data_IF_731314772617
#
_entry.id   IF_731314772617
#
_cell.length_a   1.000
_cell.length_b   1.000
_cell.length_c   1.000
_cell.angle_alpha   90.00
_cell.angle_beta   90.00
_cell.angle_gamma   90.00
#
_symmetry.space_group_name_H-M   'P 1'
#
loop_
_entity.id
_entity.type
_entity.pdbx_description
1 polymer ?
#
# COMPACT_ATOMS: atom_id res chain seq x y z
N UNK A 1 -15.40 8.57 9.30
CA UNK A 1 -13.63 8.01 8.94
C UNK A 1 -14.02 6.72 9.41
N UNK A 2 -13.82 5.57 8.49
CA UNK A 2 -13.22 4.06 8.78
C UNK A 2 -11.81 4.41 8.78
N UNK A 3 -11.60 3.99 10.38
CA UNK A 3 -10.04 3.78 10.43
C UNK A 3 -9.78 2.51 9.81
N UNK A 4 -8.57 1.99 9.16
CA UNK A 4 -8.77 0.79 9.05
C UNK A 4 -8.51 0.00 9.98
N UNK A 5 -8.66 -1.27 10.97
CA UNK A 5 -8.46 -1.55 11.76
C UNK A 5 -7.78 -2.68 12.06
N UNK A 6 -6.51 -2.25 12.55
CA UNK A 6 -5.62 -3.05 13.65
C UNK A 6 -6.28 -3.69 14.60
N UNK A 7 -7.41 -4.13 14.35
CA UNK A 7 -7.80 -5.45 15.61
C UNK A 7 -6.70 -6.33 15.22
N UNK A 8 -5.50 -6.54 16.77
CA UNK A 8 -4.59 -7.56 16.82
C UNK A 8 -5.72 -9.01 17.22
N UNK A 9 -6.70 -9.04 16.62
CA UNK A 9 -7.48 -10.21 17.30
C UNK A 9 -7.17 -11.58 17.00
N UNK A 10 -6.67 -12.07 18.67
CA UNK A 10 -6.44 -13.40 18.73
C UNK A 10 -6.50 -14.28 17.97
N UNK A 11 -5.10 -14.56 17.64
CA UNK A 11 -4.79 -16.11 16.95
C UNK A 11 -4.76 -16.79 18.37
N UNK A 12 -5.88 -17.38 18.48
CA UNK A 12 -6.05 -18.77 19.24
C UNK A 12 -4.72 -20.08 19.22
N UNK A 13 -3.64 -19.80 20.23
CA UNK A 13 -2.75 -20.79 20.18
C UNK A 13 -2.91 -21.69 19.77
N UNK A 14 -2.47 -22.83 19.24
CA UNK A 14 -2.77 -24.28 19.53
C UNK A 14 -1.20 -24.38 20.15
N UNK A 15 -0.95 -24.52 21.04
CA UNK A 15 -0.17 -25.36 21.82
C UNK A 15 0.18 -27.05 20.88
N UNK A 16 0.64 -27.06 19.88
CA UNK A 16 1.18 -28.40 19.35
C UNK A 16 2.60 -28.75 20.23
N UNK A 17 2.07 -29.12 21.68
CA UNK A 17 2.87 -30.49 22.01
C UNK A 17 3.74 -31.63 21.29
N UNK A 18 4.94 -31.51 21.11
CA UNK A 18 6.32 -31.95 20.34
C UNK A 18 5.38 -33.39 20.35
N UNK A 19 6.14 -33.68 19.01
CA UNK A 19 6.44 -35.16 19.05
C UNK A 19 7.86 -35.18 18.00
N UNK A 20 8.92 -35.80 18.65
CA UNK A 20 10.37 -35.87 17.85
C UNK A 20 10.66 -36.41 16.86
N UNK A 21 10.99 -36.59 15.97
CA UNK A 21 12.62 -36.94 15.18
C UNK A 21 12.00 -36.36 13.82
N UNK A 22 13.45 -35.96 13.63
CA UNK A 22 14.21 -35.72 12.15
C UNK A 22 15.55 -35.44 12.78
N UNK A 23 16.62 -36.49 12.26
CA UNK A 23 17.51 -36.44 12.23
C UNK A 23 17.98 -35.39 11.05
N UNK A 24 18.99 -34.71 10.94
CA UNK A 24 19.66 -33.79 9.76
C UNK A 24 20.72 -33.40 10.32
N UNK A 25 21.71 -33.74 9.75
CA UNK A 25 23.35 -33.25 10.76
C UNK A 25 23.47 -31.70 10.81
N UNK A 26 24.19 -31.43 11.39
CA UNK A 26 24.57 -29.86 11.67
C UNK A 26 26.37 -29.50 10.74
N UNK A 27 25.94 -29.00 9.37
CA UNK A 27 27.49 -28.51 8.98
C UNK A 27 27.74 -26.72 9.07
N UNK A 28 28.80 -26.55 9.33
CA UNK A 28 29.48 -25.01 9.40
C UNK A 28 29.79 -24.54 10.42
N UNK A 29 31.24 -24.86 11.22
CA UNK A 29 31.51 -24.65 12.21
C UNK A 29 33.15 -23.97 11.48
N UNK A 30 33.50 -22.77 12.14
CA UNK A 30 34.84 -22.17 12.23
C UNK A 30 34.47 -20.87 13.35
N UNK A 31 35.32 -20.13 14.08
CA UNK A 31 36.03 -20.85 15.50
C UNK A 31 36.60 -19.88 16.08
N UNK A 32 37.12 -20.97 17.13
CA UNK A 32 38.01 -19.81 18.21
C UNK A 32 36.71 -19.45 19.65
N UNK A 33 37.40 -19.92 20.22
CA UNK A 33 36.80 -20.04 21.78
C UNK A 33 37.30 -18.71 22.84
N UNK A 34 36.38 -18.06 23.66
CA UNK A 34 36.73 -17.27 24.78
C UNK A 34 35.88 -17.42 25.88
N UNK A 35 35.93 -18.18 26.81
CA UNK A 35 35.28 -18.38 27.92
C UNK A 35 34.35 -16.64 28.46
N UNK A 36 33.40 -16.43 28.54
CA UNK A 36 32.40 -15.69 29.12
C UNK A 36 30.93 -16.10 29.25
N UNK A 37 30.31 -15.93 30.01
CA UNK A 37 29.26 -16.18 30.84
C UNK A 37 28.27 -14.92 30.04
N UNK A 38 27.87 -14.92 28.54
CA UNK A 38 27.13 -13.77 28.02
C UNK A 38 26.40 -14.53 27.02
N UNK A 39 24.41 -14.02 27.59
CA UNK A 39 23.29 -14.41 27.18
C UNK A 39 24.11 -14.43 25.34
N UNK A 40 24.17 -15.47 24.70
CA UNK A 40 24.70 -15.07 23.17
C UNK A 40 22.98 -15.53 22.33
N UNK A 41 22.28 -14.26 22.33
CA UNK A 41 21.02 -14.63 21.45
C UNK A 41 21.86 -14.46 20.07
N UNK A 42 21.09 -15.73 19.15
CA UNK A 42 21.78 -16.30 18.00
C UNK A 42 22.12 -14.85 16.73
N UNK A 43 23.56 -15.45 16.84
CA UNK A 43 24.24 -14.73 15.72
C UNK A 43 23.44 -14.22 14.19
N UNK A 44 22.67 -14.71 14.14
CA UNK A 44 21.56 -14.83 12.58
C UNK A 44 20.95 -13.51 12.53
N UNK A 45 20.31 -13.37 13.59
CA UNK A 45 19.18 -12.01 13.72
C UNK A 45 20.30 -10.75 12.93
N UNK A 46 21.59 -10.54 12.84
CA UNK A 46 22.01 -9.44 12.54
C UNK A 46 22.18 -9.50 10.81
N UNK A 47 22.33 -10.86 10.26
CA UNK A 47 21.95 -10.78 9.15
C UNK A 47 20.27 -10.09 8.43
N UNK A 48 19.47 -9.63 9.27
CA UNK A 48 18.37 -9.07 8.39
C UNK A 48 18.85 -7.38 8.75
N UNK A 49 19.69 -6.87 9.89
CA UNK A 49 19.71 -5.50 9.84
C UNK A 49 20.93 -4.96 9.20
N UNK A 50 20.01 -3.54 8.75
CA UNK A 50 21.47 -3.10 8.60
C UNK A 50 22.28 -2.34 9.01
N UNK A 51 23.64 -2.24 8.18
CA UNK A 51 24.61 -1.91 8.63
C UNK A 51 24.56 -0.21 8.88
N UNK A 52 23.84 0.58 8.26
CA UNK A 52 23.53 1.90 8.82
C UNK A 52 22.42 2.19 9.56
N UNK A 53 22.14 2.81 10.32
CA UNK A 53 20.82 2.74 11.58
C UNK A 53 20.19 4.09 10.78
N UNK A 54 18.79 4.25 10.57
CA UNK A 54 18.05 5.59 10.39
C UNK A 54 17.62 5.80 12.05
N UNK A 55 18.18 6.73 12.11
CA UNK A 55 17.52 7.34 13.63
C UNK A 55 16.28 7.97 13.36
N UNK A 56 16.01 8.44 12.52
CA UNK A 56 14.50 9.26 12.06
C UNK A 56 14.71 9.27 10.67
N UNK A 57 13.00 9.36 10.01
CA UNK A 57 12.58 9.18 8.96
C UNK A 57 11.22 10.90 8.69
N UNK A 58 11.56 11.84 7.81
CA UNK A 58 10.47 12.83 7.72
C UNK A 58 9.83 12.92 6.43
N UNK A 59 8.49 12.45 6.50
CA UNK A 59 8.16 12.47 5.26
C UNK A 59 6.46 13.52 5.47
N UNK A 60 6.34 13.96 4.29
CA UNK A 60 5.22 14.37 3.70
C UNK A 60 4.66 13.80 2.70
N UNK A 61 3.24 13.92 3.02
CA UNK A 61 1.99 13.53 2.53
C UNK A 61 0.83 14.39 2.20
N UNK A 62 0.09 13.91 1.10
CA UNK A 62 -1.34 14.29 1.26
C UNK A 62 -2.63 13.42 1.68
N UNK A 63 -2.75 13.87 2.72
CA UNK A 63 -4.27 13.48 2.94
C UNK A 63 -5.53 13.54 2.39
N UNK A 64 -6.30 12.98 1.84
CA UNK A 64 -7.73 12.87 1.65
C UNK A 64 -8.21 12.86 2.26
N UNK A 65 -9.05 14.28 2.55
CA UNK A 65 -10.70 14.27 3.54
C UNK A 65 -11.63 14.47 2.65
N UNK A 66 -12.69 13.17 2.66
CA UNK A 66 -13.79 13.87 2.31
C UNK A 66 -14.85 14.66 3.14
N UNK A 67 -15.56 15.58 2.70
CA UNK A 67 -16.13 16.46 3.11
C UNK A 67 -17.10 15.56 4.14
N UNK A 68 -17.46 15.90 5.81
CA UNK A 68 -17.80 14.84 6.65
C UNK A 68 -19.71 14.53 5.63
N UNK A 69 -19.64 13.43 5.96
CA UNK A 69 -21.12 12.72 5.56
C UNK A 69 -22.20 13.11 6.53
N UNK A 70 -22.26 14.38 6.62
CA UNK A 70 -23.33 14.65 7.73
C UNK A 70 -24.61 14.77 6.73
N UNK A 71 -24.87 14.19 5.70
CA UNK A 71 -26.10 13.75 4.49
C UNK A 71 -26.38 15.30 3.97
N UNK A 72 -25.82 16.31 3.96
CA UNK A 72 -26.64 17.54 3.54
C UNK A 72 -25.55 17.92 2.19
N UNK A 73 -24.65 17.29 1.36
CA UNK A 73 -23.86 17.37 0.36
C UNK A 73 -24.46 16.71 -0.24
N UNK A 74 -24.41 17.75 -1.50
CA UNK A 74 -25.44 16.96 -2.99
C UNK A 74 -24.56 16.07 -3.32
N UNK A 75 -25.29 15.07 -4.08
CA UNK A 75 -24.50 14.12 -4.80
C UNK A 75 -23.84 15.25 -6.19
N UNK A 76 -23.46 14.72 -6.92
CA UNK A 76 -22.88 15.04 -8.47
C UNK A 76 -24.26 14.99 -8.96
N UNK A 77 -24.28 15.90 -9.48
CA UNK A 77 -25.18 16.25 -11.12
C UNK A 77 -25.04 15.78 -11.72
N UNK A 78 -25.88 15.11 -12.98
CA UNK A 78 -25.49 15.04 -14.31
C UNK A 78 -25.03 16.25 -15.46
N UNK A 79 -25.63 17.07 -14.40
CA UNK A 79 -24.73 18.49 -15.34
C UNK A 79 -23.29 18.71 -14.70
N UNK A 80 -22.72 18.52 -14.06
CA UNK A 80 -21.40 17.95 -13.06
C UNK A 80 -20.69 17.29 -13.69
N UNK A 81 -21.06 16.43 -14.10
CA UNK A 81 -20.28 15.26 -15.04
C UNK A 81 -19.09 15.69 -15.60
N UNK A 82 -19.11 16.38 -16.86
CA UNK A 82 -17.99 16.53 -17.53
C UNK A 82 -17.71 17.86 -17.34
N UNK A 83 -17.88 18.31 -15.91
CA UNK A 83 -17.15 19.74 -15.45
C UNK A 83 -15.58 19.11 -14.32
N UNK A 84 -14.67 19.81 -14.58
CA UNK A 84 -13.67 20.04 -13.80
C UNK A 84 -13.84 20.11 -12.10
N UNK A 85 -14.74 19.04 -11.57
CA UNK A 85 -14.84 19.83 -9.86
C UNK A 85 -14.67 18.42 -9.13
N UNK A 86 -14.07 19.16 -8.13
CA UNK A 86 -13.24 17.79 -6.74
C UNK A 86 -14.80 17.28 -6.26
N UNK A 87 -15.52 17.97 -6.29
CA UNK A 87 -17.23 17.50 -5.51
C UNK A 87 -16.68 17.44 -4.14
N UNK A 88 -16.66 16.37 -3.41
CA UNK A 88 -16.18 16.77 -1.53
C UNK A 88 -15.05 16.27 -0.82
N UNK A 89 -14.10 16.28 -2.11
CA UNK A 89 -12.91 16.26 -1.91
C UNK A 89 -12.23 17.34 -1.32
N UNK A 90 -11.40 17.29 -0.41
CA UNK A 90 -10.04 18.62 0.27
C UNK A 90 -9.04 17.48 0.53
N UNK A 91 -8.36 18.25 0.59
CA UNK A 91 -6.54 18.01 0.36
C UNK A 91 -5.68 18.71 1.80
N UNK A 92 -4.84 17.99 2.09
CA UNK A 92 -4.52 18.81 3.48
C UNK A 92 -2.99 17.65 3.27
N UNK A 93 -2.07 19.02 3.36
CA UNK A 93 -0.31 18.49 3.18
C UNK A 93 -0.58 18.69 4.70
N UNK A 94 0.19 17.01 5.09
CA UNK A 94 0.83 16.74 6.76
C UNK A 94 2.33 16.56 6.10
N UNK A 95 2.84 16.85 7.75
CA UNK A 95 4.32 15.89 7.97
C UNK A 95 4.14 14.89 9.33
N UNK A 96 4.79 14.10 8.54
CA UNK A 96 4.79 12.93 9.87
C UNK A 96 6.35 12.66 10.24
N UNK A 97 6.64 12.31 11.23
CA UNK A 97 8.20 12.08 11.92
C UNK A 97 7.85 10.18 12.29
N UNK A 98 9.34 9.84 12.16
CA UNK A 98 9.57 8.43 12.75
C UNK A 98 11.15 8.48 13.47
N UNK A 99 10.94 8.34 14.84
CA UNK A 99 12.20 8.37 15.52
C UNK A 99 12.61 7.25 16.30
N UNK A 100 13.87 6.07 15.60
CA UNK A 100 13.70 5.22 16.09
C UNK A 100 14.67 5.39 17.23
N UNK A 101 14.55 4.53 18.17
CA UNK A 101 15.79 3.43 19.16
C UNK A 101 16.26 2.53 18.96
N UNK A 102 17.08 1.84 19.15
CA UNK A 102 18.02 0.92 18.99
C UNK A 102 18.07 -0.04 20.38
N UNK A 103 18.33 -1.27 20.67
CA UNK A 103 18.86 -1.71 21.25
C UNK A 103 20.47 -2.46 21.37
N UNK A 104 21.18 -2.31 21.80
CA UNK A 104 22.61 -2.91 21.61
C UNK A 104 22.94 -3.89 20.70
N UNK A 105 22.30 -4.84 20.06
CA UNK A 105 22.51 -5.44 19.06
C UNK A 105 21.94 -4.85 17.78
N UNK A 106 21.02 -3.66 17.77
CA UNK A 106 21.12 -2.58 16.40
C UNK A 106 19.64 -3.13 15.85
N UNK A 107 18.89 -4.15 17.10
CA UNK A 107 17.90 -3.72 16.50
C UNK A 107 16.61 -2.60 16.90
N UNK A 108 15.65 -2.88 16.03
CA UNK A 108 14.72 -1.23 17.47
C UNK A 108 14.11 -1.71 18.08
N UNK A 109 14.17 -0.86 19.06
CA UNK A 109 13.49 -1.53 20.60
C UNK A 109 12.23 -0.38 20.87
N UNK A 110 12.35 0.78 19.58
CA UNK A 110 11.36 1.92 20.00
C UNK A 110 10.93 2.40 18.73
N UNK A 111 9.48 2.73 18.27
CA UNK A 111 9.26 3.82 17.44
C UNK A 111 8.16 5.05 17.99
N UNK A 112 8.86 6.26 17.54
CA UNK A 112 8.02 7.12 18.04
C UNK A 112 7.65 7.55 16.54
N UNK A 113 6.13 8.22 16.68
CA UNK A 113 6.01 8.90 15.37
C UNK A 113 4.80 9.76 16.04
N UNK A 114 5.34 11.07 15.36
CA UNK A 114 4.86 12.22 15.35
C UNK A 114 4.43 13.02 14.02
N UNK A 115 2.60 13.00 14.50
CA UNK A 115 2.39 13.51 13.35
C UNK A 115 1.24 14.82 13.66
N UNK A 116 1.50 15.92 12.53
CA UNK A 116 1.36 17.30 13.16
C UNK A 116 -0.58 17.33 13.01
N UNK A 117 -0.30 17.92 14.41
CA UNK A 117 -1.83 18.25 14.61
C UNK A 117 -2.47 16.85 15.62
N UNK A 118 -1.56 15.71 15.84
CA UNK A 118 -1.68 14.19 16.65
C UNK A 118 -1.11 14.23 17.64
N UNK A 119 -1.30 13.49 18.67
CA UNK A 119 -0.58 12.90 19.87
C UNK A 119 0.30 12.16 19.43
N UNK A 120 1.64 11.97 19.79
CA UNK A 120 2.84 11.24 20.02
C UNK A 120 2.34 9.50 20.11
N UNK A 121 2.25 8.64 19.29
CA UNK A 121 2.35 7.08 19.40
C UNK A 121 3.53 6.82 19.38
N UNK A 122 3.80 6.09 20.66
CA UNK A 122 4.77 5.40 21.21
C UNK A 122 5.03 3.78 21.02
N UNK A 123 5.83 3.00 19.91
CA UNK A 123 5.92 1.56 20.18
C UNK A 123 6.61 0.79 20.34
N UNK A 124 6.96 0.28 21.48
CA UNK A 124 8.10 -0.65 21.91
C UNK A 124 8.31 -2.10 22.06
N UNK A 125 9.40 -2.61 21.44
CA UNK A 125 9.99 -3.94 21.17
C UNK A 125 11.10 -3.98 21.86
N UNK A 126 10.49 -5.58 22.54
CA UNK A 126 11.54 -5.80 23.91
C UNK A 126 11.51 -7.90 22.93
N UNK A 127 12.91 -7.53 22.94
CA UNK A 127 13.39 -8.55 22.01
C UNK A 127 14.32 -9.49 23.09
N UNK A 128 14.02 -11.09 23.56
CA UNK A 128 14.55 -12.04 23.89
C UNK A 128 15.12 -12.94 23.01
N UNK A 129 15.95 -13.97 23.49
CA UNK A 129 16.43 -15.18 22.88
C UNK A 129 15.85 -15.59 21.49
N UNK A 130 13.86 -16.09 22.16
CA UNK A 130 13.35 -17.19 21.46
C UNK A 130 11.71 -16.27 21.36
N UNK A 131 11.82 -14.94 22.02
CA UNK A 131 10.56 -14.16 21.86
C UNK A 131 10.76 -12.89 21.48
N UNK A 132 9.43 -12.13 20.60
CA UNK A 132 9.76 -10.52 21.01
C UNK A 132 8.33 -10.34 21.74
N UNK A 133 8.61 -8.94 22.94
CA UNK A 133 7.34 -8.63 23.58
C UNK A 133 7.28 -7.20 22.41
N UNK A 134 5.94 -6.67 22.15
CA UNK A 134 5.71 -5.82 21.40
C UNK A 134 4.67 -4.64 22.32
N UNK A 135 4.73 -4.03 22.49
CA UNK A 135 3.94 -2.80 23.50
C UNK A 135 3.27 -1.80 21.95
N UNK A 136 1.92 -1.84 22.10
CA UNK A 136 1.31 -0.69 20.87
C UNK A 136 0.04 -0.23 21.63
N UNK A 137 0.24 1.49 21.71
CA UNK A 137 -1.78 2.31 21.77
C UNK A 137 -2.21 1.40 20.99
N UNK A 138 -3.79 0.94 21.18
CA UNK A 138 -4.38 0.48 20.31
C UNK A 138 -5.57 2.41 20.22
N UNK A 139 -5.50 1.68 18.43
CA UNK A 139 -5.41 3.64 17.53
C UNK A 139 -6.93 4.14 17.62
N UNK A 140 -8.02 3.24 18.52
CA UNK A 140 -9.14 3.44 18.59
C UNK A 140 -9.39 4.07 19.71
N UNK A 141 -9.11 3.04 21.05
CA UNK A 141 -9.38 3.53 22.39
C UNK A 141 -8.17 3.85 22.75
N UNK A 142 -6.92 3.82 22.79
CA UNK A 142 -5.71 4.64 23.24
C UNK A 142 -5.46 3.72 24.38
N UNK A 143 -5.77 2.60 24.71
CA UNK A 143 -5.29 1.72 25.40
C UNK A 143 -3.99 1.10 25.18
N UNK A 144 -3.28 0.57 25.61
CA UNK A 144 -2.30 0.23 25.80
C UNK A 144 -2.42 -1.21 25.99
N UNK A 145 -1.89 -2.35 24.58
CA UNK A 145 -2.23 -3.57 24.43
C UNK A 145 -0.68 -3.93 24.34
N UNK A 146 -0.55 -5.05 24.79
CA UNK A 146 0.77 -5.84 24.85
C UNK A 146 0.74 -7.55 24.39
N UNK A 147 1.84 -7.72 23.16
CA UNK A 147 1.66 -9.16 22.60
C UNK A 147 2.96 -10.23 22.36
N UNK A 148 3.10 -10.75 22.66
CA UNK A 148 4.50 -11.87 22.62
C UNK A 148 4.40 -12.72 21.80
N UNK A 149 5.58 -12.59 20.91
CA UNK A 149 5.27 -13.85 19.74
C UNK A 149 7.10 -14.46 20.00
N UNK A 150 6.71 -15.51 19.34
CA UNK A 150 7.99 -16.86 18.91
C UNK A 150 8.78 -16.33 18.52
N UNK A 151 10.27 -16.20 18.39
CA UNK A 151 11.14 -16.31 16.95
C UNK A 151 11.34 -17.98 16.89
N UNK A 152 11.50 -17.93 15.30
CA UNK A 152 12.48 -19.05 14.89
C UNK A 152 14.23 -19.26 15.32
N UNK A 153 14.93 -20.20 14.92
CA UNK A 153 16.37 -20.45 15.20
C UNK A 153 17.19 -19.26 14.38
N UNK A 154 16.63 -18.74 13.39
CA UNK A 154 17.10 -17.31 12.66
C UNK A 154 16.83 -16.11 13.29
N UNK A 155 15.60 -16.26 14.38
CA UNK A 155 15.19 -15.24 14.72
C UNK A 155 13.95 -14.40 13.89
N UNK A 156 13.58 -14.89 13.18
CA UNK A 156 12.33 -14.55 12.80
C UNK A 156 11.10 -14.45 13.63
N UNK A 157 10.12 -13.80 12.86
CA UNK A 157 8.92 -13.32 14.17
C UNK A 157 7.62 -14.86 13.37
N UNK A 158 7.57 -15.71 14.36
CA UNK A 158 6.76 -16.32 13.58
C UNK A 158 5.31 -16.66 13.52
N UNK A 159 4.85 -15.63 14.36
CA UNK A 159 3.27 -15.26 14.37
C UNK A 159 3.10 -14.66 13.08
N UNK A 160 4.11 -13.85 12.30
CA UNK A 160 3.82 -13.48 10.71
C UNK A 160 3.55 -14.38 9.95
N UNK A 161 4.07 -15.88 9.72
CA UNK A 161 4.08 -16.36 8.86
C UNK A 161 5.44 -17.96 8.66
N UNK A 162 5.08 -17.84 7.83
CA UNK A 162 6.46 -19.54 7.45
C UNK A 162 7.46 -18.79 6.44
N UNK A 163 8.75 -19.42 6.49
CA UNK A 163 9.71 -18.96 6.06
C UNK A 163 10.50 -20.01 4.98
N UNK A 164 11.17 -19.69 3.88
CA UNK A 164 11.90 -20.91 3.13
C UNK A 164 13.36 -21.12 3.83
N UNK A 165 14.34 -21.73 3.30
CA UNK A 165 15.51 -22.62 3.70
C UNK A 165 16.15 -21.65 3.51
N UNK A 166 15.79 -20.56 2.68
CA UNK A 166 16.75 -19.26 2.78
C UNK A 166 16.15 -18.26 3.66
N UNK A 167 15.39 -18.44 4.79
CA UNK A 167 15.00 -17.52 5.38
C UNK A 167 13.94 -16.25 5.15
N UNK A 168 13.64 -16.27 3.42
CA UNK A 168 12.74 -15.76 3.01
C UNK A 168 10.82 -15.57 3.37
N UNK A 169 10.51 -15.00 3.36
CA UNK A 169 8.56 -15.20 4.14
C UNK A 169 8.50 -15.90 2.69
N UNK A 170 7.77 -17.20 2.95
CA UNK A 170 7.13 -18.05 2.09
C UNK A 170 5.80 -17.81 1.43
N UNK A 171 4.76 -17.66 2.96
CA UNK A 171 3.92 -17.39 3.57
C UNK A 171 3.82 -16.58 4.70
N UNK A 172 2.64 -15.29 4.27
CA UNK A 172 2.48 -14.47 5.61
C UNK A 172 0.84 -14.68 6.08
N UNK A 173 0.26 -14.90 7.22
CA UNK A 173 -1.07 -14.70 7.53
C UNK A 173 -2.26 -13.92 6.81
N UNK A 174 -2.99 -13.89 6.29
CA UNK A 174 -4.35 -13.07 6.08
C UNK A 174 -3.71 -12.20 4.90
N UNK A 175 -2.12 -12.10 4.11
CA UNK A 175 -1.49 -11.64 2.86
C UNK A 175 -1.23 -12.35 1.94
N UNK A 176 -0.51 -14.24 2.29
CA UNK A 176 -0.56 -14.75 1.34
C UNK A 176 1.09 -15.46 1.09
N UNK A 177 0.71 -16.28 -0.22
CA UNK A 177 1.75 -16.83 -0.53
C UNK A 177 2.96 -15.91 -1.16
N UNK A 178 4.32 -16.01 -1.29
CA UNK A 178 5.48 -14.93 -1.44
C UNK A 178 6.34 -15.85 -2.51
N UNK A 179 6.04 -15.63 -4.04
CA UNK A 179 7.18 -15.88 -4.97
C UNK A 179 8.58 -15.05 -5.49
N UNK A 180 9.63 -16.10 -4.75
CA UNK A 180 11.17 -15.15 -5.22
C UNK A 180 11.79 -15.92 -6.13
N UNK A 181 12.32 -14.83 -7.07
CA UNK A 181 13.15 -15.15 -8.29
C UNK A 181 14.64 -14.37 -7.89
N UNK A 182 15.63 -14.53 -8.14
CA UNK A 182 16.87 -14.15 -8.36
C UNK A 182 17.03 -13.81 -6.69
N UNK A 183 16.53 -14.18 -5.87
CA UNK A 183 16.48 -13.45 -4.31
C UNK A 183 15.72 -12.03 -4.41
N UNK A 184 14.73 -11.84 -5.22
CA UNK A 184 14.08 -10.67 -5.10
C UNK A 184 12.45 -11.33 -5.33
N UNK A 185 11.15 -10.83 -4.38
CA UNK A 185 10.55 -10.91 -3.98
C UNK A 185 9.30 -10.40 -5.24
N UNK A 186 9.07 -11.37 -5.95
CA UNK A 186 8.48 -10.58 -7.54
C UNK A 186 7.11 -11.12 -7.46
N UNK A 187 6.20 -12.00 -6.97
CA UNK A 187 4.55 -12.28 -6.22
C UNK A 187 4.31 -12.12 -4.83
N UNK A 188 3.26 -11.60 -4.72
CA UNK A 188 2.56 -12.12 -3.71
C UNK A 188 0.53 -12.26 -3.76
N UNK A 189 0.48 -13.56 -3.85
CA UNK A 189 -0.72 -14.06 -3.99
C UNK A 189 -1.73 -14.35 -2.89
N UNK A 190 -2.63 -13.46 -2.99
CA UNK A 190 -3.54 -13.78 -1.88
C UNK A 190 -4.98 -14.33 -2.24
N UNK A 191 -5.84 -15.72 -2.20
CA UNK A 191 -6.71 -16.12 -2.19
C UNK A 191 -8.06 -16.03 -1.31
N UNK A 192 -8.96 -15.36 -1.69
CA UNK A 192 -10.36 -15.35 -0.83
C UNK A 192 -11.39 -15.76 -1.59
N UNK A 193 -11.88 -16.17 -0.21
CA UNK A 193 -13.51 -16.97 -1.01
C UNK A 193 -14.71 -15.91 -0.79
N UNK A 194 -15.12 -15.76 -1.61
CA UNK A 194 -16.40 -14.60 -1.97
C UNK A 194 -17.66 -15.38 -2.42
N UNK A 195 -18.64 -15.71 -1.66
CA UNK A 195 -19.91 -16.23 -1.88
C UNK A 195 -19.68 -17.63 -2.49
N UNK A 196 -18.78 -18.55 -2.01
CA UNK A 196 -18.61 -19.83 -2.67
C UNK A 196 -17.78 -19.52 -3.77
N UNK A 197 -17.51 -18.56 -4.27
CA UNK A 197 -16.38 -18.44 -5.48
C UNK A 197 -14.93 -18.04 -5.04
N UNK A 198 -13.67 -18.92 -5.11
CA UNK A 198 -12.39 -18.57 -5.08
C UNK A 198 -11.74 -17.14 -6.07
N UNK A 199 -11.64 -15.78 -5.16
CA UNK A 199 -10.77 -14.98 -5.95
C UNK A 199 -9.37 -14.85 -5.89
N UNK A 200 -8.80 -14.83 -6.99
CA UNK A 200 -6.67 -14.55 -6.51
C UNK A 200 -6.86 -13.26 -6.67
N UNK A 201 -6.06 -12.62 -5.67
CA UNK A 201 -5.28 -11.01 -5.56
C UNK A 201 -3.92 -11.16 -6.10
N UNK A 202 -3.10 -10.90 -6.62
CA UNK A 202 -1.92 -10.46 -6.28
C UNK A 202 -1.71 -9.40 -5.98
N UNK A 203 0.28 -9.43 -5.61
CA UNK A 203 0.51 -8.25 -6.51
C UNK A 203 1.68 -8.60 -7.28
N UNK A 204 2.26 -7.93 -8.06
CA UNK A 204 3.86 -8.10 -8.98
C UNK A 204 4.51 -7.18 -8.23
N UNK A 205 5.85 -7.59 -8.64
CA UNK A 205 6.58 -6.69 -7.31
C UNK A 205 7.48 -6.56 -8.61
N UNK A 206 8.47 -5.37 -8.96
CA UNK A 206 9.73 -5.42 -9.73
C UNK A 206 10.75 -4.61 -9.07
N UNK A 207 11.93 -4.65 -9.52
CA UNK A 207 12.99 -4.34 -8.99
C UNK A 207 14.17 -3.39 -10.24
N UNK A 208 14.53 -2.28 -9.16
CA UNK A 208 15.66 -1.36 -10.22
C UNK A 208 17.11 -2.52 -9.76
N UNK A 209 18.27 -2.33 -10.02
CA UNK A 209 19.38 -2.52 -9.92
C UNK A 209 20.30 -2.39 -8.98
N UNK A 210 20.03 -1.42 -8.15
CA UNK A 210 20.41 -0.97 -6.98
C UNK A 210 20.24 -2.07 -6.12
N UNK A 211 21.78 -2.11 -4.89
CA UNK A 211 21.33 -3.27 -3.85
C UNK A 211 20.64 -2.50 -2.87
N UNK A 212 19.51 -3.28 -2.38
CA UNK A 212 19.20 -2.91 -0.93
C UNK A 212 19.94 -3.09 0.16
N UNK A 213 20.69 -2.03 0.34
CA UNK A 213 21.85 -2.23 1.71
C UNK A 213 20.94 -1.69 2.69
N UNK A 214 19.97 -1.13 2.52
CA UNK A 214 19.09 -0.76 3.82
C UNK A 214 18.03 -1.88 4.59
N UNK A 215 18.01 -3.20 3.71
CA UNK A 215 17.33 -4.38 4.15
C UNK A 215 15.87 -3.71 3.97
N UNK A 216 14.97 -2.76 3.17
CA UNK A 216 13.30 -2.75 3.38
C UNK A 216 13.01 -4.12 3.13
N UNK A 217 11.65 -4.59 3.24
CA UNK A 217 10.89 -5.76 3.19
C UNK A 217 9.38 -5.36 3.21
N UNK A 218 9.26 -4.85 1.88
CA UNK A 218 8.17 -4.28 2.42
C UNK A 218 6.56 -5.02 1.10
N UNK A 219 5.71 -5.37 2.28
CA UNK A 219 4.76 -6.86 1.40
C UNK A 219 3.40 -6.53 1.63
N UNK A 220 3.04 -5.90 2.55
CA UNK A 220 1.71 -5.98 3.02
C UNK A 220 0.64 -5.06 2.16
N UNK A 221 0.37 -5.31 0.86
CA UNK A 221 -0.69 -4.67 -0.08
C UNK A 221 -2.19 -4.93 -0.44
N UNK A 222 -2.70 -4.81 1.06
CA UNK A 222 -4.01 -4.85 1.70
C UNK A 222 -5.14 -4.13 0.04
N UNK A 223 -5.82 -5.06 -0.36
CA UNK A 223 -7.12 -4.43 -1.13
C UNK A 223 -7.88 -3.48 -1.38
N UNK A 224 -7.36 -2.57 -1.00
CA UNK A 224 -8.29 -1.16 -0.72
C UNK A 224 -6.87 0.11 -0.59
N UNK A 225 -6.21 -0.17 0.01
CA UNK A 225 -4.65 0.63 0.51
C UNK A 225 -3.14 0.45 0.07
N UNK A 226 -2.81 0.25 -0.96
CA UNK A 226 -1.46 -0.10 -1.63
C UNK A 226 -0.61 0.01 -0.33
N UNK A 227 0.17 -0.81 0.38
CA UNK A 227 1.16 -0.58 1.23
C UNK A 227 2.04 0.40 0.78
N UNK A 228 2.24 1.16 1.70
CA UNK A 228 3.06 2.36 1.32
C UNK A 228 4.61 2.32 2.32
N UNK A 229 5.55 2.92 2.47
CA UNK A 229 7.01 3.27 2.75
C UNK A 229 6.23 3.57 4.33
N UNK A 230 5.29 4.24 4.33
CA UNK A 230 4.45 4.79 5.74
C UNK A 230 4.41 3.94 6.71
N UNK A 231 3.47 2.60 6.03
CA UNK A 231 2.94 1.63 7.12
C UNK A 231 4.07 1.08 7.33
N UNK A 232 5.09 1.04 6.47
CA UNK A 232 6.60 0.05 7.10
C UNK A 232 7.49 0.77 8.07
N UNK A 233 7.43 2.03 7.60
CA UNK A 233 8.32 2.76 8.95
C UNK A 233 7.75 2.93 10.11
N UNK A 234 6.30 3.23 9.94
CA UNK A 234 5.48 3.43 11.32
C UNK A 234 5.56 1.99 12.29
N UNK A 235 5.62 0.87 11.80
CA UNK A 235 5.57 -0.43 12.63
C UNK A 235 6.42 -1.76 12.19
N UNK A 236 6.51 -1.63 10.95
CA UNK A 236 6.87 -3.38 10.49
C UNK A 236 8.54 -3.26 10.60
N UNK A 237 9.37 -2.12 10.09
CA UNK A 237 10.79 -1.78 10.07
C UNK A 237 10.85 -2.74 11.51
N UNK A 238 10.22 -2.47 12.68
CA UNK A 238 10.17 -2.92 14.30
C UNK A 238 10.73 -3.78 14.78
N UNK A 239 9.91 -5.03 13.61
CA UNK A 239 10.32 -6.56 13.82
C UNK A 239 11.09 -7.32 12.61
N UNK A 240 11.94 -8.33 13.08
CA UNK A 240 12.49 -9.21 12.24
C UNK A 240 11.84 -10.10 10.68
N UNK A 241 11.57 -9.63 9.89
CA UNK A 241 10.54 -10.16 8.63
C UNK A 241 11.64 -11.34 7.84
N UNK A 242 13.02 -12.20 8.17
CA UNK A 242 13.59 -12.34 7.29
C UNK A 242 14.31 -12.03 6.32
N UNK A 243 14.92 -12.51 5.25
CA UNK A 243 15.86 -12.00 3.92
C UNK A 243 15.28 -10.95 3.06
N UNK A 244 15.26 -9.32 3.45
CA UNK A 244 15.15 -8.57 2.53
C UNK A 244 15.38 -8.80 1.38
N UNK A 245 14.58 -8.14 0.23
CA UNK A 245 15.20 -8.50 -1.35
C UNK A 245 16.44 -7.79 -1.32
N UNK A 246 16.90 -8.52 -2.49
CA UNK A 246 18.35 -8.18 -2.83
C UNK A 246 18.49 -6.87 -3.36
N UNK A 247 17.47 -6.36 -3.97
CA UNK A 247 17.37 -4.91 -4.80
C UNK A 247 16.50 -4.36 -4.50
N UNK A 248 16.66 -2.72 -4.66
CA UNK A 248 15.65 -1.81 -4.18
C UNK A 248 14.11 -2.23 -5.04
N UNK A 249 13.18 -1.85 -4.17
CA UNK A 249 11.99 -2.16 -5.11
C UNK A 249 11.13 -0.84 -6.13
N UNK A 250 11.38 -1.55 -7.33
CA UNK A 250 11.38 0.00 -8.19
C UNK A 250 9.77 -0.11 -8.35
N UNK A 251 8.68 -0.86 -8.12
CA UNK A 251 7.31 -0.73 -8.73
C UNK A 251 6.30 -2.10 -7.98
N UNK A 252 4.98 -1.83 -8.00
CA UNK A 252 4.03 -3.00 -7.49
C UNK A 252 3.24 -3.07 -8.05
N UNK A 253 2.42 -3.32 -8.54
CA UNK A 253 1.19 -3.62 -9.63
C UNK A 253 0.58 -4.59 -9.14
N UNK A 254 -1.18 -3.72 -8.39
CA UNK A 254 -2.18 -4.84 -8.15
C UNK A 254 -2.12 -5.73 -9.22
N UNK A 255 -3.09 -6.80 -8.33
CA UNK A 255 -3.92 -8.13 -10.20
C UNK A 255 -4.80 -8.38 -9.41
N UNK A 256 -6.18 -8.81 -10.12
CA UNK A 256 -6.96 -9.57 -10.14
C UNK A 256 -7.29 -10.65 -11.10
N UNK A 257 -7.19 -11.59 -10.78
CA UNK A 257 -6.93 -13.48 -11.90
C UNK A 257 -6.12 -13.08 -12.54
N UNK A 258 -4.64 -12.61 -12.22
CA UNK A 258 -3.74 -12.09 -12.71
C UNK A 258 -3.66 -10.73 -13.87
N UNK A 259 -4.83 -10.35 -14.08
CA UNK A 259 -5.10 -9.01 -14.74
C UNK A 259 -4.46 -8.03 -13.97
N UNK A 260 -4.27 -6.75 -14.37
CA UNK A 260 -3.29 -5.76 -13.88
C UNK A 260 -4.59 -5.11 -13.56
N UNK A 261 -4.70 -4.54 -12.42
CA UNK A 261 -5.78 -3.44 -11.34
C UNK A 261 -4.95 -1.95 -12.14
N UNK A 262 -5.59 -1.19 -11.96
CA UNK A 262 -4.92 0.24 -12.20
C UNK A 262 -4.24 0.93 -10.68
N UNK A 263 -4.21 0.31 -9.76
CA UNK A 263 -3.30 0.31 -9.00
C UNK A 263 -1.84 0.30 -8.91
N UNK A 264 -1.03 0.91 -9.39
CA UNK A 264 0.69 1.16 -9.56
C UNK A 264 1.01 1.68 -8.59
N UNK A 265 2.24 1.58 -8.06
CA UNK A 265 2.61 2.36 -7.19
C UNK A 265 4.57 2.25 -7.37
N UNK A 266 5.29 3.37 -7.58
CA UNK A 266 7.03 3.61 -8.21
C UNK A 266 7.49 4.21 -7.43
N UNK A 267 8.56 3.87 -6.91
CA UNK A 267 8.98 3.85 -6.56
C UNK A 267 11.00 4.25 -6.46
N UNK A 268 11.46 5.60 -6.24
CA UNK A 268 12.31 6.47 -6.55
C UNK A 268 13.05 6.56 -5.47
N UNK A 269 14.78 6.23 -5.57
CA UNK A 269 15.47 6.41 -4.67
C UNK A 269 16.86 7.46 -4.90
N UNK A 270 17.15 8.03 -4.02
CA UNK A 270 18.91 9.16 -4.06
C UNK A 270 19.41 8.33 -2.69
N UNK A 271 20.69 8.38 -2.72
CA UNK A 271 21.34 7.76 -2.07
C UNK A 271 22.70 8.81 -1.04
N UNK A 272 23.07 8.14 -0.20
CA UNK A 272 23.94 8.67 0.58
C UNK A 272 25.61 8.41 -0.08
N UNK A 273 26.92 8.82 0.09
CA UNK A 273 27.88 8.32 -0.37
C UNK A 273 28.46 6.83 -0.39
N UNK A 274 27.77 6.56 0.95
CA UNK A 274 27.73 5.26 1.34
C UNK A 274 26.92 4.20 0.37
N UNK A 275 26.17 4.70 -0.58
CA UNK A 275 25.09 3.76 -1.18
C UNK A 275 24.18 3.61 -0.09
N UNK A 276 23.78 3.89 0.81
CA UNK A 276 22.22 4.11 1.36
C UNK A 276 21.29 4.80 1.21
N UNK A 277 20.09 4.14 1.22
CA UNK A 277 18.78 5.35 0.80
C UNK A 277 18.76 6.80 1.45
N UNK A 278 18.96 7.93 1.24
CA UNK A 278 18.27 9.12 1.65
C UNK A 278 17.44 9.44 1.60
N UNK A 279 16.62 9.50 0.28
CA UNK A 279 15.68 10.27 0.26
C UNK A 279 14.28 8.86 -0.63
N UNK A 280 13.61 9.06 -0.41
CA UNK A 280 12.51 7.76 -1.07
C UNK A 280 11.50 8.56 -1.59
N UNK A 281 10.75 8.41 -2.89
CA UNK A 281 9.69 8.34 -3.21
C UNK A 281 8.84 7.86 -3.89
N UNK A 282 8.04 7.95 -3.49
CA UNK A 282 7.01 6.91 -3.31
C UNK A 282 5.40 7.55 -4.48
N UNK A 283 5.51 7.19 -5.73
CA UNK A 283 4.61 7.63 -6.25
C UNK A 283 3.24 7.05 -6.52
N UNK A 284 2.20 7.14 -6.24
CA UNK A 284 0.77 6.48 -6.44
C UNK A 284 -0.32 6.97 -7.08
N UNK A 285 -1.30 6.28 -7.80
CA UNK A 285 -2.43 6.94 -8.51
C UNK A 285 -3.92 6.51 -7.08
N UNK A 286 -3.48 7.14 -6.31
CA UNK A 286 -4.72 6.34 -5.45
C UNK A 286 -6.00 7.39 -5.58
N UNK A 287 -7.11 6.32 -5.41
CA UNK A 287 -8.42 6.21 -4.73
C UNK A 287 -8.62 7.60 -4.16
N UNK A 288 -9.38 8.88 -4.76
CA UNK A 288 -9.11 9.83 -3.54
C UNK A 288 -10.65 9.86 -3.06
N UNK A 289 -11.79 9.11 -3.97
CA UNK A 289 -13.05 9.36 -3.22
C UNK A 289 -13.61 7.67 -3.37
N UNK A 290 -15.34 7.62 -3.27
CA UNK A 290 -15.82 6.39 -3.75
C UNK A 290 -16.83 7.14 -5.21
N UNK A 291 -17.21 5.71 -5.23
CA UNK A 291 -17.77 5.79 -6.58
C UNK A 291 -19.30 6.34 -6.14
N UNK A 292 -19.79 7.54 -6.85
CA UNK A 292 -21.05 8.10 -6.83
C UNK A 292 -21.37 7.62 -8.63
N UNK A 293 -22.76 6.09 -8.38
CA UNK A 293 -23.23 5.85 -9.25
C UNK A 293 -24.38 6.73 -9.12
N UNK A 294 -24.37 7.83 -10.67
CA UNK A 294 -26.03 9.00 -10.63
C UNK A 294 -27.05 8.07 -11.36
N UNK A 295 -27.10 6.79 -11.71
CA UNK A 295 -28.16 5.98 -12.01
C UNK A 295 -28.25 5.70 -14.00
N UNK A 296 -29.82 5.56 -14.38
CA UNK A 296 -29.94 5.66 -15.51
C UNK A 296 -30.24 6.75 -15.88
N UNK A 297 -29.69 6.96 -17.29
CA UNK A 297 -30.16 8.19 -18.30
C UNK A 297 -30.59 8.33 -19.82
N UNK A 298 -31.28 8.76 -19.85
CA UNK A 298 -31.44 9.16 -21.48
C UNK A 298 -31.77 10.93 -21.64
N UNK A 299 -30.80 12.06 -21.21
CA UNK A 299 -30.97 13.15 -21.53
C UNK A 299 -30.50 13.57 -22.76
N UNK A 300 -31.05 13.79 -23.57
CA UNK A 300 -30.92 14.29 -24.62
C UNK A 300 -29.71 15.73 -25.05
N UNK A 301 -30.00 16.44 -24.26
CA UNK A 301 -28.96 17.80 -23.82
C UNK A 301 -27.25 17.50 -23.43
N UNK A 302 -27.33 16.25 -22.60
CA UNK A 302 -26.46 15.71 -21.91
C UNK A 302 -25.41 15.06 -22.81
N UNK A 303 -26.73 14.11 -23.66
CA UNK A 303 -26.29 13.32 -24.80
C UNK A 303 -25.17 13.97 -26.05
N UNK A 304 -26.09 15.11 -26.51
CA UNK A 304 -25.29 16.42 -27.26
C UNK A 304 -24.18 16.67 -26.99
N UNK A 305 -23.70 17.12 -25.89
CA UNK A 305 -22.74 17.85 -25.04
C UNK A 305 -21.44 16.35 -25.08
N UNK A 306 -21.91 15.56 -24.66
CA UNK A 306 -20.98 14.53 -24.70
C UNK A 306 -20.37 13.80 -26.12
N UNK A 307 -21.45 13.98 -27.02
CA UNK A 307 -20.83 13.76 -28.11
C UNK A 307 -19.47 14.32 -28.66
N UNK A 308 -20.25 15.86 -28.52
CA UNK A 308 -18.93 16.75 -29.11
C UNK A 308 -18.51 16.88 -28.23
N UNK A 309 -17.81 16.85 -27.03
CA UNK A 309 -16.84 16.40 -26.16
C UNK A 309 -15.57 15.71 -26.70
N UNK A 310 -16.40 14.05 -26.73
CA UNK A 310 -15.68 13.13 -27.66
C UNK A 310 -15.60 13.48 -28.82
N UNK A 311 -15.69 13.87 -29.71
CA UNK A 311 -16.03 14.17 -31.41
C UNK A 311 -14.06 15.67 -31.26
N UNK A 312 -14.38 16.08 -30.51
CA UNK A 312 -13.42 17.38 -30.15
C UNK A 312 -11.76 16.71 -29.56
N UNK A 313 -12.42 15.86 -28.87
CA UNK A 313 -11.02 15.15 -28.77
C UNK A 313 -10.73 14.22 -29.22
N UNK A 314 -11.57 13.88 -30.27
CA UNK A 314 -10.56 12.75 -31.05
C UNK A 314 -9.95 13.35 -32.46
N UNK A 315 -10.59 14.81 -32.30
CA UNK A 315 -10.36 15.97 -33.55
C UNK A 315 -8.98 16.64 -32.64
N UNK A 316 -8.59 16.29 -31.72
CA UNK A 316 -7.71 16.92 -31.17
C UNK A 316 -7.82 18.55 -30.64
N UNK A 317 -8.99 18.76 -31.08
CA UNK A 317 -9.19 20.33 -30.59
C UNK A 317 -9.64 20.39 -29.19
N UNK A 318 -10.27 19.72 -28.31
CA UNK A 318 -9.93 19.17 -27.01
C UNK A 318 -9.15 18.68 -26.31
N UNK A 319 -7.57 19.25 -25.66
CA UNK A 319 -6.53 18.84 -25.29
C UNK A 319 -6.81 18.82 -23.60
N UNK A 320 -8.11 19.43 -22.77
CA UNK A 320 -7.54 19.41 -21.50
C UNK A 320 -8.29 18.20 -20.91
N UNK A 321 -8.94 17.05 -21.39
CA UNK A 321 -9.66 16.22 -21.31
C UNK A 321 -9.31 14.60 -21.94
N UNK A 322 -9.45 13.70 -21.33
CA UNK A 322 -9.02 12.37 -22.75
C UNK A 322 -10.14 11.36 -22.58
N UNK A 323 -10.20 10.86 -23.80
CA UNK A 323 -11.37 9.89 -23.91
C UNK A 323 -10.54 8.46 -24.02
N UNK A 324 -11.13 7.49 -23.25
CA UNK A 324 -10.19 6.13 -23.40
C UNK A 324 -11.39 5.27 -23.21
N UNK A 325 -11.56 4.25 -24.66
CA UNK A 325 -12.33 3.19 -24.65
C UNK A 325 -11.89 2.04 -23.56
N UNK A 326 -12.92 1.67 -23.26
CA UNK A 326 -12.78 0.36 -21.92
C UNK A 326 -13.19 -0.49 -22.33
N UNK A 327 -14.79 -0.71 -23.03
CA UNK A 327 -15.02 -2.08 -23.58
C UNK A 327 -15.87 -1.40 -24.53
N UNK A 328 -16.00 -1.86 -26.18
CA UNK A 328 -17.13 -2.03 -26.94
C UNK A 328 -17.15 -3.63 -27.94
N UNK A 329 -19.12 -3.72 -26.95
CA UNK A 329 -19.53 -4.85 -27.21
C UNK A 329 -21.08 -4.68 -28.05
N UNK A 330 -21.51 -5.61 -28.62
CA UNK A 330 -22.67 -5.53 -29.23
C UNK A 330 -23.26 -5.13 -28.43
N UNK A 331 -23.50 -5.44 -26.96
CA UNK A 331 -25.07 -5.12 -26.11
C UNK A 331 -24.42 -3.92 -25.28
N UNK A 332 -23.03 -3.78 -25.60
CA UNK A 332 -22.90 -2.87 -24.35
C UNK A 332 -21.00 -2.02 -24.62
N UNK A 333 -21.60 -0.74 -24.47
CA UNK A 333 -20.40 0.27 -24.59
C UNK A 333 -19.76 1.06 -23.62
N UNK A 334 -18.35 0.97 -23.01
CA UNK A 334 -17.79 1.56 -22.11
C UNK A 334 -16.82 2.37 -22.10
N UNK A 335 -16.57 3.63 -21.89
CA UNK A 335 -15.65 4.43 -21.53
C UNK A 335 -15.61 5.22 -20.77
N UNK A 336 -14.38 5.81 -21.13
CA UNK A 336 -14.27 6.71 -19.17
C UNK A 336 -14.10 7.98 -20.27
N UNK A 337 -14.57 9.11 -19.72
CA UNK A 337 -13.58 10.61 -19.89
C UNK A 337 -13.21 10.97 -18.76
N UNK A 338 -11.90 11.31 -19.09
CA UNK A 338 -11.08 11.81 -17.82
C UNK A 338 -11.03 13.33 -18.23
N UNK A 339 -11.15 13.69 -16.91
CA UNK A 339 -10.37 15.19 -16.17
C UNK A 339 -9.15 15.47 -15.65
N UNK A 340 -8.71 15.40 -15.73
CA UNK A 340 -7.27 16.72 -15.09
C UNK A 340 -8.09 17.70 -14.61
N UNK A 341 -7.83 17.58 -12.84
CA UNK A 341 -8.09 18.98 -12.14
C UNK A 341 -6.62 18.87 -11.46
N UNK A 342 -5.88 20.61 -11.46
CA UNK A 342 -4.70 20.79 -10.78
C UNK A 342 -4.89 21.55 -9.35
N UNK A 343 -4.88 20.52 -8.07
CA UNK A 343 -5.22 21.70 -7.07
C UNK A 343 -3.64 22.30 -6.67
N UNK A 344 -3.43 23.77 -6.38
CA UNK A 344 -2.20 24.39 -6.17
C UNK A 344 -2.63 24.65 -4.62
N UNK A 345 -3.45 24.65 -4.01
CA UNK A 345 -3.48 24.76 -2.47
C UNK A 345 -4.18 23.77 -1.89
N UNK A 346 -3.77 23.37 -0.60
CA UNK A 346 -4.39 22.69 0.10
C UNK A 346 -5.57 23.45 1.22
N UNK A 347 -6.72 22.86 1.97
CA UNK A 347 -7.98 23.00 2.59
C UNK A 347 -7.64 24.30 3.34
N UNK A 348 -5.99 24.10 4.18
CA UNK A 348 -5.91 25.58 4.78
C UNK A 348 -4.82 26.40 4.00
N UNK A 349 -4.70 26.14 2.82
CA UNK A 349 -3.92 27.35 2.01
C UNK A 349 -2.26 27.08 1.60
N UNK A 350 -1.78 26.12 1.90
CA UNK A 350 -0.64 25.75 1.84
C UNK A 350 -0.32 25.53 0.59
N UNK A 351 0.36 25.52 0.06
CA UNK A 351 0.89 25.27 -1.59
C UNK A 351 0.90 23.59 -1.97
N UNK A 352 0.53 22.90 -2.51
CA UNK A 352 0.45 21.51 -3.23
C UNK A 352 0.62 21.74 -4.66
N UNK A 353 1.60 20.79 -4.77
CA UNK A 353 1.58 20.46 -6.70
C UNK A 353 0.91 18.83 -6.73
N UNK A 354 -0.69 19.07 -6.91
CA UNK A 354 -1.56 17.59 -6.98
C UNK A 354 -2.44 17.79 -8.44
N UNK A 355 -2.18 16.81 -9.15
CA UNK A 355 -3.12 16.30 -10.26
C UNK A 355 -4.53 15.67 -9.63
N UNK A 356 -5.61 15.87 -9.77
CA UNK A 356 -6.29 15.01 -9.70
C UNK A 356 -7.32 14.49 -10.94
N UNK A 357 -7.14 13.32 -11.32
CA UNK A 357 -7.96 12.71 -12.26
C UNK A 357 -9.20 12.43 -11.82
N UNK A 358 -10.65 13.30 -12.49
CA UNK A 358 -11.81 12.96 -12.32
C UNK A 358 -12.38 11.84 -13.75
N UNK A 359 -12.82 10.69 -12.77
CA UNK A 359 -13.08 9.68 -14.29
C UNK A 359 -14.55 9.98 -14.34
N UNK A 360 -15.44 10.15 -15.37
CA UNK A 360 -16.62 9.78 -15.68
C UNK A 360 -16.79 8.60 -16.21
N UNK A 361 -16.83 7.36 -16.04
CA UNK A 361 -17.13 5.97 -16.50
C UNK A 361 -18.55 5.92 -17.01
N UNK A 362 -18.78 5.83 -18.60
CA UNK A 362 -20.08 5.67 -19.40
C UNK A 362 -20.28 4.29 -19.39
N UNK A 363 -21.43 3.47 -18.84
CA UNK A 363 -22.16 2.49 -19.64
C UNK A 363 -22.70 2.40 -20.23
N UNK A 364 -22.74 2.37 -22.08
CA UNK A 364 -23.73 2.68 -22.51
C UNK A 364 -24.54 1.05 -23.05
N UNK A 365 -25.84 0.88 -22.54
CA UNK A 365 -26.59 -0.71 -22.46
C UNK A 365 -27.04 -0.41 -24.15
N UNK A 366 -26.89 -1.31 -25.13
CA UNK A 366 -27.23 -1.07 -26.65
C UNK A 366 -28.30 -1.78 -26.61
N UNK A 367 -29.60 -1.92 -27.49
CA UNK A 367 -30.81 -2.53 -28.43
C UNK A 367 -31.14 -2.55 -29.78
N UNK A 368 -30.77 -3.93 -30.07
CA UNK A 368 -31.44 -3.50 -31.61
C UNK A 368 -33.43 -3.50 -31.81
N UNK A 369 -33.54 -2.25 -32.29
CA UNK A 369 -34.47 -1.64 -32.62
C UNK A 369 -34.76 -1.83 -34.32
N UNK A 370 -35.34 -2.34 -34.83
CA UNK A 370 -35.54 -2.22 -36.04
C UNK A 370 -34.42 -2.46 -37.10
N UNK A 371 -33.62 -2.94 -36.71
CA UNK A 371 -32.29 -3.61 -37.62
C UNK A 371 -31.45 -2.33 -37.03
N UNK A 372 -31.12 -1.31 -36.71
CA UNK A 372 -30.48 -0.59 -35.77
C UNK A 372 -30.14 -0.49 -34.31
N UNK A 373 -28.95 -0.55 -33.83
CA UNK A 373 -28.49 -0.19 -32.67
C UNK A 373 -29.09 1.04 -31.59
N UNK A 374 -29.40 1.26 -31.21
CA UNK A 374 -30.28 2.15 -30.33
C UNK A 374 -29.28 1.98 -29.08
N UNK A 375 -29.18 2.93 -27.90
CA UNK A 375 -29.17 3.26 -26.70
C UNK A 375 -30.51 2.48 -25.78
N UNK A 376 -30.09 1.85 -25.22
CA UNK A 376 -31.24 1.28 -24.10
C UNK A 376 -31.40 1.79 -22.64
N UNK A 377 -29.99 2.60 -22.29
CA UNK A 377 -29.42 2.90 -20.63
C UNK A 377 -28.01 3.03 -20.87
N UNK A 378 -28.05 4.40 -19.70
CA UNK A 378 -26.52 4.37 -20.04
C UNK A 378 -26.63 4.99 -18.10
N UNK A 379 -25.85 4.33 -18.14
CA UNK A 379 -24.87 4.15 -16.26
C UNK A 379 -23.66 5.13 -16.36
N UNK A 380 -23.60 5.85 -15.33
CA UNK A 380 -22.84 6.98 -15.47
C UNK A 380 -22.10 7.13 -13.53
N UNK A 381 -20.89 6.50 -13.38
CA UNK A 381 -19.99 6.05 -12.40
C UNK A 381 -18.47 7.70 -12.07
N UNK A 382 -18.89 8.37 -11.49
CA UNK A 382 -17.58 8.95 -11.37
C UNK A 382 -16.74 8.54 -10.20
N UNK A 383 -15.18 8.43 -10.42
CA UNK A 383 -14.32 8.68 -9.42
C UNK A 383 -13.30 9.21 -9.69
N UNK A 384 -12.41 9.40 -8.38
CA UNK A 384 -11.91 10.79 -8.52
C UNK A 384 -9.89 9.74 -7.87
N UNK A 385 -9.03 9.83 -8.58
CA UNK A 385 -7.86 9.00 -8.66
C UNK A 385 -7.03 10.78 -8.59
N UNK A 386 -5.93 10.17 -7.71
CA UNK A 386 -4.86 11.67 -7.15
C UNK A 386 -3.63 10.61 -7.56
N UNK A 387 -2.82 11.92 -8.62
CA UNK A 387 -1.18 11.14 -8.41
C UNK A 387 -0.67 12.12 -7.14
N UNK A 388 -0.21 11.28 -6.34
CA UNK A 388 0.31 11.35 -5.31
C UNK A 388 1.90 10.79 -5.11
N UNK A 389 2.38 11.71 -4.69
CA UNK A 389 3.52 11.42 -3.91
C UNK A 389 3.63 11.60 -2.78
N UNK A 390 4.64 10.87 -2.22
CA UNK A 390 5.13 10.91 -0.73
C UNK A 390 6.47 10.44 -0.37
N UNK A 391 7.18 11.76 -0.38
CA UNK A 391 8.62 12.02 0.01
C UNK A 391 9.04 11.47 1.23
N UNK A 392 9.92 10.81 1.56
CA UNK A 392 10.58 10.17 2.84
C UNK A 392 11.99 10.31 2.91
N UNK A 393 12.11 11.17 3.74
CA UNK A 393 13.66 11.95 3.84
C UNK A 393 14.27 11.01 5.28
N UNK A 394 15.89 10.08 5.15
CA UNK A 394 16.14 8.97 5.98
C UNK A 394 17.10 9.99 6.42
N UNK A 395 17.53 10.31 7.79
CA UNK A 395 18.69 10.33 8.59
C UNK A 395 18.87 9.22 9.31
N UNK A 396 20.38 9.36 9.26
CA UNK A 396 21.38 8.41 9.55
C UNK A 396 21.53 8.61 11.19
#
# INVERSE_FOLDING_TARGET
>A
MKKILFSIAAIAMLVGCGSKDDDTPPNGGNGNGGNGNGTTTPTTQNNYLPAKKVKEIVSNFIEVKNRDYNGNDPAPSISSVLQPTLNRQEFVLKMVRFLYEYDNQGRIKKITTKEEGENDIVKTFDYKATSVKITVPNEDTGVIETVEWGLNAAGNVLALGTYDSKQRLANVNDVGVFEWTNDNLTKIIEKKNRNGKVITYGSKLSYGNELNKNKFLMYNFEGDAVSSYMQYFNFQIGWIQGVAPKNLLKQVVLTKEEAPLNYICNYTYTFDNDGFVKTINETRNARAGSNTGLGYFTDADYLTKLNTLITNIQNGTEKSREYRLVSDKDDEKVFDIIIPIKVEKDKNGKTIDLTVNKVARHTFKLKTKNGTQVIDNIGIDISYNSDMTTTYQLNY
#
